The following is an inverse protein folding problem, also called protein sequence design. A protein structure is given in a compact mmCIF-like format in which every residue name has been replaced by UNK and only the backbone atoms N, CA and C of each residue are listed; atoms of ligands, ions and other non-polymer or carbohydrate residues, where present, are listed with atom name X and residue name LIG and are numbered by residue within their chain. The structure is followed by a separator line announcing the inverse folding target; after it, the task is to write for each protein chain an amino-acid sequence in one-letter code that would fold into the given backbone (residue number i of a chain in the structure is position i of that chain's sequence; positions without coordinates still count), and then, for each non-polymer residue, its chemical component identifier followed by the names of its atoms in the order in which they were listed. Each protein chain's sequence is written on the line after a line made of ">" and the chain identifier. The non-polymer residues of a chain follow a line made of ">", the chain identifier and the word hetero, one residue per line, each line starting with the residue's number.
data_IF_400665899803
#
_entry.id   IF_400665899803
#
_cell.length_a   1.000
_cell.length_b   1.000
_cell.length_c   1.000
_cell.angle_alpha   90.00
_cell.angle_beta   90.00
_cell.angle_gamma   90.00
#
_symmetry.space_group_name_H-M   'P 1'
#
loop_
_entity.id
_entity.type
_entity.pdbx_description
1 polymer ?
#
# COMPACT_ATOMS: atom_id res chain seq x y z
N UNK A 1 -10.01 19.90 3.44
CA UNK A 1 -9.48 18.64 2.68
C UNK A 1 -8.98 17.85 3.50
N UNK A 2 -7.81 17.67 4.35
CA UNK A 2 -7.45 16.00 4.85
C UNK A 2 -8.14 15.19 5.44
N UNK A 3 -9.23 16.42 6.52
CA UNK A 3 -10.22 15.32 6.97
C UNK A 3 -11.28 14.82 6.07
N UNK A 4 -11.46 15.34 5.59
CA UNK A 4 -12.40 14.80 4.04
C UNK A 4 -12.04 13.74 3.06
N UNK A 5 -10.48 13.58 2.68
CA UNK A 5 -10.12 12.59 2.00
C UNK A 5 -10.00 11.17 2.78
N UNK A 6 -9.79 11.46 4.25
CA UNK A 6 -9.86 10.02 5.08
C UNK A 6 -10.91 10.06 5.52
N UNK A 7 -11.98 10.60 5.49
CA UNK A 7 -13.24 10.58 6.19
C UNK A 7 -13.96 9.95 5.33
N UNK A 8 -13.67 10.36 3.88
CA UNK A 8 -14.21 9.54 2.87
C UNK A 8 -15.03 7.99 2.74
N UNK A 9 -15.93 7.24 2.10
CA UNK A 9 -15.94 6.04 2.63
C UNK A 9 -15.62 5.83 1.41
N UNK A 10 -14.81 4.84 2.33
CA UNK A 10 -14.13 3.82 0.90
C UNK A 10 -12.59 4.08 0.59
N UNK A 11 -12.20 5.49 1.09
CA UNK A 11 -10.72 5.40 1.43
C UNK A 11 -9.68 4.72 2.14
N UNK A 12 -10.54 4.29 3.60
CA UNK A 12 -9.54 2.74 4.04
C UNK A 12 -9.61 1.93 3.26
N UNK A 13 -10.48 1.38 2.63
CA UNK A 13 -10.82 0.13 1.71
C UNK A 13 -9.63 0.29 0.19
N UNK A 14 -9.61 1.36 -0.01
CA UNK A 14 -8.74 1.59 -1.12
C UNK A 14 -7.23 1.72 -0.51
N UNK A 15 -6.89 2.37 0.57
CA UNK A 15 -5.37 2.02 1.44
C UNK A 15 -5.22 0.69 1.48
N UNK A 16 -6.18 -0.48 2.29
CA UNK A 16 -5.63 -1.23 2.25
C UNK A 16 -5.28 -2.06 0.96
N UNK A 17 -6.55 -1.76 0.18
CA UNK A 17 -6.86 -2.73 -1.51
C UNK A 17 -5.23 -2.72 -2.36
N UNK A 18 -4.52 -1.12 -2.48
CA UNK A 18 -3.19 -0.70 -2.87
C UNK A 18 -2.16 -1.08 -1.97
N UNK A 19 -2.20 -0.93 -0.89
CA UNK A 19 -1.15 -1.94 0.03
C UNK A 19 -1.09 -3.28 -0.34
N UNK A 20 -1.68 -3.80 -0.09
CA UNK A 20 -1.84 -5.23 -0.01
C UNK A 20 -1.59 -5.80 -1.53
N UNK A 21 -2.12 -5.36 -2.60
CA UNK A 21 -1.25 -5.32 -4.16
C UNK A 21 0.16 -5.04 -3.74
N UNK A 22 0.28 -3.85 -3.29
CA UNK A 22 1.89 -3.59 -3.50
C UNK A 22 2.77 -4.68 -3.15
N UNK A 23 2.30 -4.86 -1.73
CA UNK A 23 3.13 -5.84 -1.10
C UNK A 23 3.45 -7.37 -1.62
N UNK A 24 1.77 -7.55 -1.93
CA UNK A 24 2.27 -9.33 -3.06
C UNK A 24 3.33 -8.79 -3.87
N UNK A 25 3.22 -8.17 -4.85
CA UNK A 25 3.74 -7.80 -6.25
C UNK A 25 5.71 -7.44 -5.59
N UNK A 26 5.79 -6.53 -4.62
CA UNK A 26 7.34 -6.32 -3.93
C UNK A 26 7.78 -7.77 -3.29
N UNK A 27 6.81 -8.52 -2.86
CA UNK A 27 7.47 -9.74 -2.24
C UNK A 27 7.55 -10.66 -3.46
N UNK A 28 7.04 -10.63 -4.19
CA UNK A 28 6.79 -11.79 -5.60
C UNK A 28 8.50 -10.94 -6.75
N UNK A 29 8.84 -9.66 -7.14
CA UNK A 29 9.60 -9.58 -7.03
C UNK A 29 11.01 -9.72 -6.51
N UNK A 30 11.19 -9.94 -5.26
CA UNK A 30 12.27 -9.71 -4.49
C UNK A 30 12.80 -11.49 -4.32
N UNK A 31 11.40 -11.75 -4.15
CA UNK A 31 11.55 -13.42 -4.12
C UNK A 31 12.26 -13.98 -5.67
N UNK A 32 11.93 -13.34 -6.91
CA UNK A 32 12.75 -13.30 -7.88
C UNK A 32 13.72 -13.16 -8.41
N UNK A 33 13.80 -12.26 -7.70
CA UNK A 33 15.33 -11.68 -7.46
C UNK A 33 16.72 -12.70 -6.65
N UNK A 34 15.99 -12.78 -5.31
CA UNK A 34 16.59 -14.26 -4.51
C UNK A 34 16.60 -15.39 -5.65
N UNK A 35 16.45 -15.86 -6.59
CA UNK A 35 16.08 -17.30 -7.31
C UNK A 35 15.28 -17.59 -6.77
N UNK A 36 14.13 -17.63 -6.29
CA UNK A 36 13.23 -18.13 -6.01
C UNK A 36 13.29 -19.45 -4.83
N UNK A 37 14.36 -18.80 -3.99
CA UNK A 37 14.75 -19.81 -3.37
C UNK A 37 13.76 -19.82 -1.96
N UNK A 38 13.10 -20.73 -1.35
CA UNK A 38 12.77 -21.09 -0.78
C UNK A 38 13.53 -20.67 1.08
N UNK A 39 14.60 -19.99 0.90
CA UNK A 39 15.24 -19.65 2.49
C UNK A 39 14.84 -18.06 2.32
N UNK A 40 14.15 -17.78 0.87
CA UNK A 40 13.91 -16.33 1.16
C UNK A 40 12.97 -16.34 2.78
N UNK A 41 12.18 -17.13 3.23
CA UNK A 41 11.16 -17.31 3.41
C UNK A 41 11.63 -17.71 5.48
N UNK A 42 12.06 -18.60 5.12
CA UNK A 42 13.17 -19.03 6.50
C UNK A 42 14.26 -18.17 7.10
N UNK A 43 15.13 -17.28 6.22
CA UNK A 43 16.02 -17.01 6.77
C UNK A 43 16.06 -15.80 7.44
N UNK A 44 14.85 -14.85 7.40
CA UNK A 44 14.14 -13.41 8.30
C UNK A 44 13.67 -13.75 9.28
N UNK A 45 13.91 -12.89 10.32
CA UNK A 45 13.01 -13.24 11.45
C UNK A 45 11.81 -12.92 11.06
N UNK A 46 10.41 -13.70 11.06
CA UNK A 46 9.20 -14.00 10.29
C UNK A 46 8.71 -12.61 11.00
N UNK A 47 9.05 -12.33 12.28
CA UNK A 47 8.04 -11.25 12.72
C UNK A 47 8.48 -10.27 12.24
N UNK A 48 9.63 -9.49 12.20
CA UNK A 48 10.12 -8.40 11.58
C UNK A 48 9.62 -8.47 9.82
N UNK A 49 9.91 -9.37 9.26
CA UNK A 49 9.23 -9.49 7.96
C UNK A 49 7.91 -9.35 7.48
N UNK A 50 7.16 -9.66 8.50
CA UNK A 50 5.59 -9.83 8.18
C UNK A 50 5.11 -7.88 9.03
N UNK A 51 6.07 -7.53 10.28
CA UNK A 51 5.81 -6.29 10.33
C UNK A 51 6.39 -5.13 9.01
N UNK A 52 7.14 -5.32 8.73
CA UNK A 52 8.41 -4.42 7.99
C UNK A 52 7.40 -4.32 6.86
N UNK A 53 6.80 -5.38 6.02
CA UNK A 53 5.88 -5.68 4.78
C UNK A 53 4.40 -4.77 4.83
N UNK A 54 4.16 -5.35 6.39
CA UNK A 54 2.49 -4.60 6.67
C UNK A 54 2.63 -2.66 6.79
N UNK A 55 4.63 -2.44 7.17
CA UNK A 55 3.96 -1.19 7.35
C UNK A 55 4.49 -0.45 6.28
N UNK A 56 4.88 -1.11 5.25
CA UNK A 56 5.63 -0.67 3.93
C UNK A 56 4.31 -0.53 3.10
N UNK A 57 3.64 -1.28 3.05
CA UNK A 57 2.09 -1.57 2.55
C UNK A 57 1.12 -0.92 3.22
N UNK A 58 1.76 -0.35 4.38
CA UNK A 58 0.37 0.33 4.85
C UNK A 58 0.91 1.90 4.62
N UNK A 59 2.07 2.41 4.71
CA UNK A 59 2.80 3.67 3.93
C UNK A 59 2.30 3.77 2.74
N UNK A 60 2.91 2.62 1.31
CA UNK A 60 2.68 2.91 -0.02
C UNK A 60 1.09 2.96 -0.24
N UNK A 61 0.22 1.93 0.20
CA UNK A 61 -1.30 2.20 0.39
C UNK A 61 -1.86 3.39 0.56
N UNK A 62 -1.20 4.04 1.67
CA UNK A 62 -1.62 5.08 2.49
C UNK A 62 -1.25 6.38 1.43
N UNK A 63 -0.30 7.10 0.81
CA UNK A 63 0.18 7.72 0.37
C UNK A 63 -0.31 8.05 -1.26
N UNK A 64 -0.45 6.45 -1.61
CA UNK A 64 -1.02 6.45 -3.04
C UNK A 64 -2.60 6.94 -3.16
N UNK A 65 -3.65 6.34 -2.23
CA UNK A 65 -4.81 6.76 -2.07
C UNK A 65 -5.21 8.05 -1.81
N UNK A 66 -4.01 8.30 -0.77
CA UNK A 66 -4.41 9.95 -0.41
C UNK A 66 -4.35 10.79 -1.66
N UNK A 67 -3.06 10.72 -2.53
CA UNK A 67 -2.92 11.07 -3.94
C UNK A 67 -4.04 11.51 -4.65
N UNK A 68 -4.57 10.03 -4.74
CA UNK A 68 -5.31 9.82 -5.80
C UNK A 68 -6.69 10.54 -5.29
N UNK A 69 -7.21 11.02 -4.42
CA UNK A 69 -8.25 11.26 -3.92
C UNK A 69 -8.09 12.78 -3.28
N UNK A 70 -7.43 13.30 -3.48
CA UNK A 70 -6.82 14.87 -3.31
C UNK A 70 -7.17 15.09 -4.96
N UNK A 71 -6.53 14.26 -5.77
CA UNK A 71 -6.62 14.73 -7.14
C UNK A 71 -8.51 14.73 -7.67
N UNK A 72 -9.11 13.90 -7.30
CA UNK A 72 -10.33 13.20 -7.10
C UNK A 72 -11.12 14.41 -7.22
N UNK A 73 -11.06 15.14 -5.63
CA UNK A 73 -11.74 16.26 -5.13
C UNK A 73 -11.32 17.38 -5.60
N UNK A 74 -10.14 17.52 -5.47
CA UNK A 74 -9.18 19.11 -6.74
C UNK A 74 -10.35 19.29 -8.01
N UNK A 75 -10.77 17.81 -9.11
CA UNK A 75 -10.96 18.04 -9.70
C UNK A 75 -13.05 18.30 -9.62
N UNK A 76 -13.28 17.65 -8.61
CA UNK A 76 -14.76 17.98 -8.42
C UNK A 76 -14.98 19.15 -8.21
N UNK A 77 -13.66 20.19 -7.67
CA UNK A 77 -14.27 21.44 -7.02
C UNK A 77 -13.96 22.59 -8.39
N UNK A 78 -13.04 21.99 -9.73
CA UNK A 78 -12.88 22.67 -10.93
C UNK A 78 -14.46 22.75 -11.79
N UNK A 79 -15.25 21.73 -11.19
CA UNK A 79 -16.50 21.36 -12.27
C UNK A 79 -17.86 21.96 -11.62
N UNK A 80 -17.62 22.75 -10.54
CA UNK A 80 -18.57 23.69 -10.14
C UNK A 80 -18.33 24.68 -10.45
#
# INVERSE_FOLDING_TARGET
>A
MFKQIISHKGFWKSVVSLGLAFVILFLLIKWAIEGFSADFITAQNPLLFILGTAVAGFIYGFFVTFGKFRAKLKREEQKE
#
